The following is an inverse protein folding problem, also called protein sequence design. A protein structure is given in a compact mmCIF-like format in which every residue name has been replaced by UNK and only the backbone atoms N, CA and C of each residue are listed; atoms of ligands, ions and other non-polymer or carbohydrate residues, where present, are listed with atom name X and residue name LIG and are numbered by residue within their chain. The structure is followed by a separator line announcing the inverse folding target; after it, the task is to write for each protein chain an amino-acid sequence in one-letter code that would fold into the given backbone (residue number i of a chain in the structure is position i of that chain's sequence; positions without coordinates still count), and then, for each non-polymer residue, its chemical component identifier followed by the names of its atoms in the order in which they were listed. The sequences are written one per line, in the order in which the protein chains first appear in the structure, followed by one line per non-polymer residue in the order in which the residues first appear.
data_IF_969617613827
#
_entry.id   IF_969617613827
#
_cell.length_a   1.000
_cell.length_b   1.000
_cell.length_c   1.000
_cell.angle_alpha   90.00
_cell.angle_beta   90.00
_cell.angle_gamma   90.00
#
_symmetry.space_group_name_H-M   'P 1'
#
loop_
_entity.id
_entity.type
_entity.pdbx_description
1 polymer ?
#
# COMPACT_ATOMS: atom_id res chain seq x y z
N UNK A 1 -19.64 -11.08 12.44
CA UNK A 1 -20.23 -11.34 10.55
C UNK A 1 -19.77 -11.33 9.82
N UNK A 2 -18.59 -11.83 9.16
CA UNK A 2 -17.92 -11.43 8.04
C UNK A 2 -18.77 -11.47 6.72
N UNK A 3 -18.32 -10.43 5.91
CA UNK A 3 -19.24 -10.15 4.78
C UNK A 3 -18.61 -11.43 3.55
N UNK A 4 -19.24 -11.95 2.94
CA UNK A 4 -18.42 -12.94 1.94
C UNK A 4 -18.24 -12.29 0.44
N UNK A 5 -18.26 -11.37 0.67
CA UNK A 5 -17.78 -10.76 -1.32
C UNK A 5 -16.66 -10.60 -1.19
N UNK A 6 -15.28 -10.10 -0.55
CA UNK A 6 -14.33 -9.73 -0.75
C UNK A 6 -13.58 -10.30 0.49
N UNK A 7 -12.48 -11.39 0.16
CA UNK A 7 -11.17 -11.63 1.19
C UNK A 7 -10.36 -10.12 1.47
N UNK A 8 -10.22 -10.10 2.78
CA UNK A 8 -9.80 -8.65 3.69
C UNK A 8 -8.18 -8.07 3.00
N UNK A 9 -8.45 -7.27 1.64
CA UNK A 9 -7.87 -6.86 0.47
C UNK A 9 -6.96 -5.74 1.71
N UNK A 10 -5.92 -5.55 1.93
CA UNK A 10 -5.38 -4.24 2.47
C UNK A 10 -4.68 -3.12 1.21
N UNK A 11 -4.39 -2.01 1.67
CA UNK A 11 -3.73 -0.96 0.75
C UNK A 11 -2.26 -1.66 0.44
N UNK A 12 -1.91 -2.51 1.72
CA UNK A 12 -0.79 -2.81 1.28
C UNK A 12 -0.60 -3.88 0.45
N UNK A 13 -1.31 -4.84 0.30
CA UNK A 13 -2.00 -6.02 -0.71
C UNK A 13 -1.98 -5.33 -2.29
N UNK A 14 -2.32 -3.92 -1.88
CA UNK A 14 -3.15 -3.58 -3.78
C UNK A 14 -1.27 -3.19 -3.91
N UNK A 15 -0.46 -2.38 -2.71
CA UNK A 15 0.62 -1.83 -3.09
C UNK A 15 1.72 -3.03 -3.86
N UNK A 16 1.85 -4.22 -3.01
CA UNK A 16 2.72 -5.55 -3.31
C UNK A 16 1.97 -5.93 -4.35
N UNK A 17 0.83 -5.90 -4.88
CA UNK A 17 0.73 -6.66 -6.48
C UNK A 17 1.99 -5.84 -7.39
N UNK A 18 1.83 -4.27 -7.15
CA UNK A 18 2.57 -3.44 -8.10
C UNK A 18 3.87 -3.64 -7.77
N UNK A 19 4.38 -4.24 -6.74
CA UNK A 19 5.64 -3.88 -6.20
C UNK A 19 6.40 -5.93 -7.09
N UNK A 20 5.58 -6.81 -6.60
CA UNK A 20 6.00 -8.45 -6.58
C UNK A 20 5.00 -8.92 -6.22
N UNK A 21 4.44 -9.78 -7.62
CA UNK A 21 3.16 -10.61 -7.09
C UNK A 21 3.57 -11.66 -6.06
N UNK A 22 4.85 -12.70 -6.05
CA UNK A 22 5.51 -13.69 -5.47
C UNK A 22 5.35 -12.73 -4.10
N UNK A 23 5.71 -11.49 -3.63
CA UNK A 23 5.77 -10.54 -2.02
C UNK A 23 4.33 -10.23 -1.71
N UNK A 24 3.75 -10.38 -2.51
CA UNK A 24 2.26 -10.72 -2.45
C UNK A 24 1.92 -11.52 -1.86
N UNK A 25 1.57 -12.87 -2.43
CA UNK A 25 1.56 -13.91 -1.88
C UNK A 25 2.27 -14.65 -0.78
N UNK A 26 3.58 -14.15 -0.26
CA UNK A 26 3.89 -14.31 1.11
C UNK A 26 2.90 -13.60 2.30
N UNK A 27 2.92 -12.19 1.77
CA UNK A 27 2.20 -11.27 2.78
C UNK A 27 0.50 -12.07 3.17
N UNK A 28 0.00 -12.27 1.84
CA UNK A 28 -1.03 -12.80 2.64
C UNK A 28 -1.27 -14.10 3.02
N UNK A 29 -0.61 -14.88 2.57
CA UNK A 29 -0.45 -16.18 3.50
C UNK A 29 0.55 -16.35 5.09
N UNK A 30 0.65 -14.68 5.48
CA UNK A 30 1.10 -14.29 6.57
C UNK A 30 3.01 -14.77 7.01
N UNK A 31 3.20 -14.14 5.91
CA UNK A 31 4.74 -14.80 5.93
C UNK A 31 5.73 -13.45 5.71
N UNK A 32 5.20 -12.80 6.45
CA UNK A 32 5.82 -11.20 6.56
C UNK A 32 7.19 -11.34 6.83
N UNK A 33 8.13 -10.74 5.95
CA UNK A 33 9.48 -10.54 6.77
C UNK A 33 9.73 -8.58 6.92
N UNK A 34 8.87 -7.97 6.69
CA UNK A 34 8.87 -6.44 7.09
C UNK A 34 9.64 -6.03 8.44
N UNK A 35 9.78 -7.20 9.60
CA UNK A 35 10.37 -7.07 10.94
C UNK A 35 11.63 -7.15 10.97
N UNK A 36 12.45 -7.14 9.68
CA UNK A 36 13.72 -7.95 9.67
C UNK A 36 14.63 -6.57 8.88
N UNK A 37 13.95 -5.93 8.16
CA UNK A 37 14.56 -4.58 7.51
C UNK A 37 14.60 -3.23 8.09
N UNK A 38 16.01 -3.42 7.61
CA UNK A 38 16.43 -1.79 8.45
C UNK A 38 15.87 -0.83 7.62
N UNK A 39 15.54 -1.03 5.87
CA UNK A 39 14.94 -0.07 5.53
C UNK A 39 13.61 0.03 5.57
N UNK A 40 13.01 -1.14 6.10
CA UNK A 40 11.50 -0.88 6.77
C UNK A 40 11.88 -0.03 7.77
N UNK A 41 12.82 0.00 8.72
CA UNK A 41 12.76 0.68 10.16
C UNK A 41 13.14 2.11 9.90
N UNK A 42 14.33 2.26 9.44
CA UNK A 42 14.41 3.98 8.83
C UNK A 42 13.45 4.71 7.98
N UNK A 43 12.49 3.86 7.17
CA UNK A 43 11.20 4.17 6.58
C UNK A 43 9.85 4.50 7.64
N UNK A 44 10.45 3.83 9.00
CA UNK A 44 9.15 4.59 10.03
C UNK A 44 9.72 5.35 10.90
N UNK A 45 11.05 5.45 11.37
CA UNK A 45 12.12 6.78 11.68
C UNK A 45 11.39 8.17 11.23
N UNK A 46 12.03 8.02 9.80
CA UNK A 46 11.59 9.08 8.90
C UNK A 46 10.46 9.78 9.24
N UNK A 47 9.08 8.60 9.18
CA UNK A 47 7.85 8.80 9.13
C UNK A 47 7.64 9.92 10.44
N UNK A 48 8.25 9.51 11.95
CA UNK A 48 7.92 10.34 13.16
C UNK A 48 9.01 10.93 13.43
N UNK A 49 9.73 11.59 12.39
CA UNK A 49 10.62 12.91 12.49
C UNK A 49 9.73 13.74 11.90
N UNK A 50 9.37 13.69 10.81
CA UNK A 50 8.84 14.61 9.64
C UNK A 50 7.24 15.00 9.68
N UNK A 51 6.75 14.34 10.83
CA UNK A 51 5.30 14.96 11.49
C UNK A 51 4.84 14.06 12.58
N UNK A 52 5.57 14.95 13.56
CA UNK A 52 5.24 14.44 15.10
C UNK A 52 4.34 15.19 15.60
N UNK A 53 3.25 15.90 14.62
CA UNK A 53 2.22 16.39 15.91
C UNK A 53 1.05 15.69 14.55
N UNK A 54 1.57 14.66 13.89
CA UNK A 54 -0.13 14.39 12.70
C UNK A 54 -0.21 13.38 13.29
N UNK A 55 0.92 12.52 14.01
CA UNK A 55 0.44 11.13 14.60
C UNK A 55 -0.73 10.68 15.27
N UNK A 56 -0.88 11.67 16.04
CA UNK A 56 -2.95 11.74 16.58
C UNK A 56 -3.77 12.17 15.17
N UNK A 57 -3.47 11.90 14.01
CA UNK A 57 -4.36 11.80 13.13
C UNK A 57 -4.50 10.70 12.40
N UNK A 58 -3.19 9.87 12.66
CA UNK A 58 -3.42 8.28 11.75
C UNK A 58 -4.88 8.08 11.73
N UNK A 59 -5.52 7.20 10.84
CA UNK A 59 -6.80 6.69 10.33
C UNK A 59 -6.55 5.30 9.67
N UNK A 60 -7.52 4.30 10.53
CA UNK A 60 -7.30 2.47 10.40
C UNK A 60 -9.44 2.63 10.14
N UNK A 61 -9.17 2.42 9.34
CA UNK A 61 -10.62 2.22 8.85
C UNK A 61 -11.00 0.67 8.80
N UNK A 62 -11.50 -0.31 9.28
CA UNK A 62 -11.50 -1.92 9.19
C UNK A 62 -10.52 -2.60 8.98
N UNK A 63 -9.38 -1.71 9.48
CA UNK A 63 -7.58 -2.51 8.90
C UNK A 63 -7.56 -2.56 7.64
N UNK A 64 -8.62 -2.15 6.26
CA UNK A 64 -8.35 -2.30 5.21
C UNK A 64 -7.52 -0.73 4.75
N UNK A 65 -8.04 0.15 5.61
CA UNK A 65 -7.87 1.44 4.55
C UNK A 65 -6.61 1.88 6.64
N UNK A 66 -5.25 2.34 5.84
CA UNK A 66 -4.30 2.76 6.66
C UNK A 66 -3.18 3.94 6.24
N UNK A 67 -3.66 5.05 6.97
CA UNK A 67 -3.21 6.23 6.10
C UNK A 67 -2.65 7.21 7.06
N UNK A 68 -1.32 7.71 6.83
CA UNK A 68 -0.98 8.39 8.00
C UNK A 68 -1.61 9.54 9.01
N UNK A 69 -2.08 10.22 7.73
CA UNK A 69 -3.62 11.45 8.47
C UNK A 69 -4.17 11.49 7.52
N UNK A 70 -5.41 12.70 7.73
CA UNK A 70 -6.37 12.96 6.80
C UNK A 70 -5.93 14.92 7.28
N UNK A 71 -5.77 15.45 6.51
CA UNK A 71 -5.96 16.92 6.52
C UNK A 71 -7.13 17.21 7.23
N UNK A 72 -7.45 18.86 7.17
CA UNK A 72 -8.57 19.95 7.63
C UNK A 72 -9.31 20.09 6.28
N UNK A 73 -8.65 19.42 5.11
CA UNK A 73 -9.52 19.61 3.84
C UNK A 73 -10.18 18.24 3.46
N UNK A 74 -9.97 17.46 4.50
CA UNK A 74 -10.10 16.14 4.55
C UNK A 74 -9.31 15.14 3.24
N UNK A 75 -8.24 15.62 3.09
CA UNK A 75 -7.14 14.96 2.03
C UNK A 75 -6.29 14.16 3.07
N UNK A 76 -6.21 12.75 2.34
CA UNK A 76 -5.92 11.81 3.10
C UNK A 76 -3.69 11.74 2.92
N UNK A 77 -3.33 11.78 3.55
CA UNK A 77 -1.75 11.47 3.23
C UNK A 77 -1.34 10.70 3.34
N UNK A 78 -0.10 10.30 2.73
CA UNK A 78 0.52 8.99 2.82
C UNK A 78 1.69 9.42 2.69
N UNK A 79 3.00 8.90 3.58
CA UNK A 79 4.07 9.59 4.01
C UNK A 79 5.35 7.99 3.34
N UNK A 80 5.85 8.27 2.41
CA UNK A 80 6.80 7.67 1.86
C UNK A 80 8.46 7.48 1.76
N UNK A 81 9.34 6.71 1.94
CA UNK A 81 10.69 7.07 2.00
C UNK A 81 11.47 7.43 0.90
N UNK A 82 10.82 7.14 -0.34
CA UNK A 82 11.51 7.25 -1.27
C UNK A 82 10.43 6.92 -1.97
N UNK A 83 10.74 7.50 -4.14
CA UNK A 83 10.16 7.60 -5.11
C UNK A 83 10.09 6.40 -5.85
N UNK A 84 10.87 5.69 -5.83
CA UNK A 84 11.22 4.16 -6.20
C UNK A 84 9.94 3.08 -7.13
N UNK A 85 8.80 3.50 -6.07
CA UNK A 85 7.55 2.77 -5.57
C UNK A 85 6.50 3.09 -6.71
N UNK A 86 6.79 4.34 -6.63
CA UNK A 86 5.42 5.61 -6.52
C UNK A 86 3.85 4.78 -7.86
N UNK A 87 4.22 4.16 -8.20
CA UNK A 87 2.84 3.52 -8.93
C UNK A 87 2.46 2.88 -7.90
N UNK A 88 2.67 2.10 -7.13
CA UNK A 88 2.67 1.39 -6.33
C UNK A 88 1.37 2.41 -5.24
N UNK A 89 2.93 3.17 -4.89
CA UNK A 89 1.92 3.94 -3.53
C UNK A 89 0.68 5.03 -4.21
N UNK A 90 0.66 4.99 -5.67
CA UNK A 90 -0.43 5.76 -6.37
C UNK A 90 -1.92 4.64 -6.54
N UNK A 91 -1.64 3.46 -6.56
CA UNK A 91 -2.59 2.61 -6.67
C UNK A 91 -3.47 2.27 -5.19
N UNK A 92 -2.28 2.26 -3.98
CA UNK A 92 -2.68 1.82 -2.54
C UNK A 92 -3.53 3.18 -2.15
N UNK A 93 -3.48 4.35 -2.67
CA UNK A 93 -4.22 5.47 -2.48
C UNK A 93 -5.49 5.51 -3.47
N UNK A 94 -5.33 5.69 -4.17
CA UNK A 94 -6.58 5.00 -5.28
C UNK A 94 -7.34 3.78 -4.38
N UNK A 95 -6.93 2.92 -4.01
CA UNK A 95 -7.65 1.67 -3.35
C UNK A 95 -8.58 2.24 -2.20
N UNK A 96 -7.94 3.06 -1.30
CA UNK A 96 -8.25 3.90 0.08
C UNK A 96 -9.42 4.52 -0.68
N UNK A 97 -9.48 5.70 -1.80
CA UNK A 97 -10.53 6.49 -2.41
C UNK A 97 -11.44 5.92 -2.88
N UNK A 98 -11.06 4.66 -3.66
CA UNK A 98 -12.35 3.55 -3.83
C UNK A 98 -12.83 2.98 -2.83
N UNK A 99 -12.28 2.40 -1.44
CA UNK A 99 -13.05 2.09 -0.73
C UNK A 99 -13.78 3.47 0.25
N UNK A 100 -13.54 4.92 0.16
CA UNK A 100 -14.41 5.49 0.83
C UNK A 100 -15.54 5.66 -0.34
N UNK A 101 -15.11 6.18 -1.31
CA UNK A 101 -16.17 6.07 -2.42
C UNK A 101 -17.40 5.22 -1.84
N UNK A 102 -17.25 3.85 -1.76
CA UNK A 102 -18.09 2.47 -1.74
C UNK A 102 -18.68 2.72 -0.62
N UNK A 103 -18.35 3.79 0.57
CA UNK A 103 -19.04 3.90 1.89
C UNK A 103 -19.70 5.37 1.87
N UNK A 104 -20.10 5.88 0.72
CA UNK A 104 -20.66 7.29 0.59
C UNK A 104 -19.87 7.89 0.89
N UNK A 105 -18.53 7.86 0.56
CA UNK A 105 -17.42 9.22 0.90
C UNK A 105 -16.87 9.67 -0.13
N UNK A 106 -17.57 10.43 -0.72
CA UNK A 106 -16.90 10.32 -2.52
C UNK A 106 -16.38 12.10 -2.23
N UNK A 107 -15.42 12.38 -3.76
CA UNK A 107 -14.41 13.31 -3.88
C UNK A 107 -13.94 13.97 -2.98
N UNK A 108 -12.55 12.72 -2.71
CA UNK A 108 -11.69 12.80 -1.66
C UNK A 108 -10.76 13.23 -2.60
N UNK A 109 -9.32 13.44 -2.42
CA UNK A 109 -8.34 13.20 -2.90
C UNK A 109 -6.98 12.91 -1.90
N UNK A 110 -6.07 11.76 -2.33
CA UNK A 110 -5.21 11.95 -1.52
C UNK A 110 -3.75 12.43 -2.43
N UNK A 111 -2.80 12.40 -1.18
CA UNK A 111 -1.14 13.27 -1.72
C UNK A 111 -0.14 12.31 -0.83
N UNK A 112 0.96 12.03 -1.76
CA UNK A 112 1.70 11.09 -1.13
C UNK A 112 3.08 12.12 -0.65
N UNK A 113 3.12 12.27 0.42
CA UNK A 113 4.56 13.19 0.53
C UNK A 113 5.99 11.44 0.65
N UNK A 114 7.12 12.70 0.19
CA UNK A 114 8.12 12.30 0.13
C UNK A 114 9.43 13.35 0.00
N UNK A 115 9.12 13.05 2.08
CA UNK A 115 10.06 13.82 2.81
C UNK A 115 11.57 14.65 2.16
N UNK A 116 12.45 13.36 1.95
CA UNK A 116 13.50 13.37 1.61
C UNK A 116 13.87 13.24 0.63
N UNK A 117 12.73 13.56 -0.77
CA UNK A 117 12.86 14.15 -1.75
C UNK A 117 12.28 15.77 -2.23
N UNK A 118 11.68 16.32 -1.07
CA UNK A 118 11.06 17.29 -1.19
C UNK A 118 9.96 17.33 -2.23
N UNK A 119 9.47 16.10 -2.76
CA UNK A 119 8.31 15.73 -3.08
C UNK A 119 7.06 15.45 -2.90
N UNK A 120 5.33 15.90 -3.26
CA UNK A 120 4.49 15.28 -2.94
C UNK A 120 4.21 14.67 -4.62
N UNK A 121 2.81 13.85 -4.54
CA UNK A 121 2.18 13.68 -5.49
C UNK A 121 0.55 13.69 -5.46
N UNK A 122 -0.07 14.12 -6.16
CA UNK A 122 -1.47 14.27 -5.88
C UNK A 122 -2.06 12.92 -6.87
N UNK A 123 -3.15 12.67 -6.15
CA UNK A 123 -3.47 11.29 -6.24
C UNK A 123 -5.30 11.84 -6.20
N UNK A 124 -6.37 11.12 -7.37
CA UNK A 124 -7.19 11.68 -7.78
C UNK A 124 -7.61 9.93 -8.42
N UNK A 125 -9.08 9.40 -8.10
CA UNK A 125 -9.76 8.22 -8.30
C UNK A 125 -10.56 9.18 -9.79
N UNK A 126 -10.15 8.72 -10.59
CA UNK A 126 -10.54 8.87 -11.85
C UNK A 126 -11.35 7.46 -12.43
N UNK A 127 -12.48 7.39 -13.02
CA UNK A 127 -13.01 6.34 -13.72
C UNK A 127 -12.05 5.56 -14.21
N UNK A 128 -11.06 5.71 -14.61
CA UNK A 128 -9.70 4.83 -15.14
C UNK A 128 -9.40 4.15 -14.24
N UNK A 129 -8.83 5.05 -13.38
CA UNK A 129 -8.06 4.41 -11.59
C UNK A 129 -9.28 3.88 -11.08
N UNK A 130 -10.64 3.84 -11.36
CA UNK A 130 -11.33 3.20 -10.20
C UNK A 130 -11.29 1.75 -10.96
N UNK A 131 -11.36 1.49 -12.67
CA UNK A 131 -11.35 0.30 -13.11
C UNK A 131 -9.92 -0.48 -13.02
N UNK A 132 -8.79 0.60 -13.12
CA UNK A 132 -7.78 -0.12 -12.38
C UNK A 132 -7.57 -1.04 -11.16
N UNK A 133 -8.47 -0.10 -10.33
CA UNK A 133 -8.41 -0.52 -8.92
C UNK A 133 -9.30 -1.96 -8.73
N UNK A 134 -10.36 -2.26 -9.63
CA UNK A 134 -11.06 -2.99 -9.60
C UNK A 134 -10.30 -4.34 -10.38
N UNK A 135 -9.53 -4.13 -11.20
CA UNK A 135 -8.43 -4.92 -12.01
C UNK A 135 -7.22 -5.46 -10.84
N UNK A 136 -6.79 -4.71 -10.30
CA UNK A 136 -5.85 -4.90 -9.24
C UNK A 136 -7.22 -5.86 -7.88
N UNK A 137 -8.12 -5.86 -7.51
CA UNK A 137 -8.88 -6.51 -6.33
C UNK A 137 -9.20 -7.65 -7.31
N UNK A 138 -9.33 -7.88 -8.44
CA UNK A 138 -9.47 -9.53 -8.67
C UNK A 138 -7.76 -10.15 -9.08
N UNK A 139 -7.11 -9.24 -9.17
CA UNK A 139 -5.25 -9.82 -9.78
C UNK A 139 -4.84 -9.85 -8.39
N UNK A 140 -5.13 -9.48 -7.31
CA UNK A 140 -4.75 -10.08 -5.45
C UNK A 140 -5.60 -11.12 -5.43
N UNK A 141 -7.12 -11.23 -5.97
CA UNK A 141 -7.32 -12.40 -5.15
C UNK A 141 -7.21 -13.79 -5.86
N UNK A 142 -6.80 -13.51 -7.32
CA UNK A 142 -6.07 -14.60 -8.12
C UNK A 142 -5.12 -14.89 -7.58
N UNK A 143 -3.91 -14.02 -7.31
CA UNK A 143 -2.13 -14.69 -6.86
C UNK A 143 -2.87 -14.95 -5.22
N UNK A 144 -3.21 -14.93 -4.51
CA UNK A 144 -3.67 -15.17 -3.27
C UNK A 144 -4.37 -16.61 -2.95
N UNK A 145 -4.50 -16.80 -4.28
CA UNK A 145 -5.52 -18.26 -4.52
C UNK A 145 -4.44 -19.34 -4.99
N UNK A 146 -3.35 -18.79 -5.34
CA UNK A 146 -2.48 -19.96 -5.99
C UNK A 146 -2.19 -20.85 -4.60
N UNK A 147 -2.00 -21.98 -4.73
CA UNK A 147 -1.43 -23.05 -3.80
C UNK A 147 -0.05 -22.80 -3.25
N UNK A 148 0.83 -22.07 -4.58
CA UNK A 148 2.61 -22.13 -4.18
C UNK A 148 2.66 -20.64 -5.02
N UNK A 149 3.85 -19.74 -4.03
CA UNK A 149 4.36 -18.85 -4.91
C UNK A 149 4.06 -18.42 -5.98
N UNK A 150 3.95 -17.39 -7.01
CA UNK A 150 4.29 -17.39 -8.17
C UNK A 150 5.69 -17.50 -8.45
N UNK A 151 6.08 -17.98 -9.53
CA UNK A 151 7.25 -17.03 -10.05
C UNK A 151 7.84 -16.23 -10.11
N UNK A 152 9.20 -15.52 -9.90
CA UNK A 152 9.37 -14.23 -10.11
C UNK A 152 11.01 -14.59 -10.36
N UNK A 153 11.60 -13.59 -11.10
CA UNK A 153 12.87 -13.19 -11.59
C UNK A 153 13.64 -12.36 -10.62
N UNK A 154 15.38 -12.49 -10.53
CA UNK A 154 15.83 -11.50 -9.28
C UNK A 154 15.69 -10.19 -9.56
N UNK A 155 14.90 -9.29 -9.44
CA UNK A 155 15.00 -7.96 -9.78
C UNK A 155 15.56 -7.26 -9.21
N UNK A 156 16.17 -5.63 -9.43
CA UNK A 156 16.59 -4.70 -8.38
C UNK A 156 16.60 -4.86 -7.15
N UNK A 157 14.84 -4.38 -7.54
CA UNK A 157 14.39 -4.33 -6.13
C UNK A 157 14.88 -5.40 -5.09
N UNK A 158 14.95 -6.47 -5.32
CA UNK A 158 15.35 -7.83 -4.67
C UNK A 158 16.53 -7.44 -3.73
N UNK A 159 17.28 -6.41 -4.27
CA UNK A 159 18.13 -6.36 -2.91
C UNK A 159 18.19 -5.54 -1.93
N UNK A 160 17.21 -4.98 -1.57
CA UNK A 160 16.87 -4.56 -0.50
C UNK A 160 15.38 -4.81 0.27
N UNK A 161 14.81 -6.01 -0.46
CA UNK A 161 13.56 -6.44 -0.48
C UNK A 161 13.79 -7.26 1.04
N UNK A 162 12.93 -7.26 1.83
CA UNK A 162 12.73 -7.26 3.37
C UNK A 162 12.36 -9.43 3.04
N UNK A 163 12.20 -9.90 1.80
CA UNK A 163 11.71 -11.24 1.20
C UNK A 163 12.67 -11.71 0.78
N UNK A 164 14.24 -11.21 0.67
CA UNK A 164 15.38 -11.67 -0.28
C UNK A 164 15.47 -12.96 0.11
N UNK A 165 15.69 -13.32 1.84
CA UNK A 165 16.50 -14.38 1.96
C UNK A 165 15.32 -15.43 2.11
N UNK A 166 14.15 -15.27 2.51
CA UNK A 166 13.20 -15.65 1.72
C UNK A 166 12.96 -16.81 0.25
N UNK A 167 13.20 -15.23 -0.34
CA UNK A 167 12.89 -15.89 -1.86
C UNK A 167 14.18 -16.65 -2.43
N UNK A 168 15.12 -15.98 -2.03
CA UNK A 168 16.51 -16.83 -2.27
C UNK A 168 17.46 -17.44 -1.42
N UNK A 169 17.37 -18.05 -1.08
CA UNK A 169 17.83 -19.20 0.16
C UNK A 169 17.35 -20.78 -0.19
#
# INVERSE_FOLDING_TARGET
MQNPQHPNITGTAINYLFICKRKLWFYQHHLEMEHTSESVDLGKHLHEESYPREKRREMDIDSLIKIDFVDKHGILHDIKYGTSMETAHIMQICYYLYLLKQKGVSNRKGIINYPRQRKTTEVELTPDKETEVEDAIVKVNEITALNTPPHAEYMKICKSCSYQELCWS
#
